data_IF_049979340680
#
_entry.id   IF_049979340680
#
_cell.length_a   1.000
_cell.length_b   1.000
_cell.length_c   1.000
_cell.angle_alpha   90.00
_cell.angle_beta   90.00
_cell.angle_gamma   90.00
#
_symmetry.space_group_name_H-M   'P 1'
#
loop_
_entity.id
_entity.type
_entity.pdbx_description
1 polymer ?
#
# COMPACT_ATOMS: atom_id res chain seq x y z
N UNK A 1 1.74 24.26 44.86
CA UNK A 1 2.26 24.11 43.87
C UNK A 1 2.08 23.14 42.94
N UNK A 2 1.70 21.59 44.21
CA UNK A 2 1.22 20.40 43.35
C UNK A 2 -0.35 20.54 42.61
N UNK A 3 -1.33 21.43 42.87
CA UNK A 3 -2.89 21.20 42.38
C UNK A 3 -2.54 21.59 40.75
N UNK A 4 -1.21 22.98 40.36
CA UNK A 4 -1.47 23.20 39.11
C UNK A 4 -0.76 22.18 38.12
N UNK A 5 0.58 21.47 39.16
CA UNK A 5 0.73 19.56 38.34
C UNK A 5 -0.31 18.80 38.07
N UNK A 6 -1.20 18.80 39.14
CA UNK A 6 -2.39 17.84 39.21
C UNK A 6 -2.97 18.03 37.95
N UNK A 7 -3.67 19.34 37.74
CA UNK A 7 -4.25 19.83 36.58
C UNK A 7 -3.77 19.93 35.72
N UNK A 8 -2.18 20.02 34.94
CA UNK A 8 -1.64 19.50 33.96
C UNK A 8 -1.16 18.29 33.78
N UNK A 9 -1.25 17.38 34.32
CA UNK A 9 -1.39 16.06 34.27
C UNK A 9 -2.54 15.26 33.78
N UNK A 10 -3.53 16.01 34.14
CA UNK A 10 -4.94 15.28 33.61
C UNK A 10 -5.12 15.95 32.42
N UNK A 11 -4.83 17.10 32.07
CA UNK A 11 -4.98 17.73 30.67
C UNK A 11 -4.25 16.95 29.70
N UNK A 12 -2.79 16.45 30.34
CA UNK A 12 -1.98 15.62 29.14
C UNK A 12 -2.42 14.31 29.41
N UNK A 13 -2.46 13.66 30.21
CA UNK A 13 -4.00 12.49 30.04
C UNK A 13 -4.59 12.05 28.79
N UNK A 14 -6.00 13.17 29.64
CA UNK A 14 -7.02 13.64 28.74
C UNK A 14 -6.45 13.72 26.93
N UNK A 15 -6.04 14.36 26.91
CA UNK A 15 -5.33 14.85 25.48
C UNK A 15 -4.35 13.62 24.40
N UNK A 16 -3.81 12.73 24.92
CA UNK A 16 -3.18 11.57 25.29
C UNK A 16 -3.98 10.28 24.73
N UNK A 17 -5.30 10.08 25.59
CA UNK A 17 -6.10 9.65 25.17
C UNK A 17 -6.84 10.06 23.94
N UNK A 18 -7.27 11.24 23.72
CA UNK A 18 -7.68 11.44 22.63
C UNK A 18 -7.20 11.51 21.05
N UNK A 19 -5.86 11.25 21.11
CA UNK A 19 -4.74 11.18 19.98
C UNK A 19 -5.12 9.92 19.41
N UNK A 20 -4.84 8.81 20.93
CA UNK A 20 -4.83 7.55 20.62
C UNK A 20 -6.63 6.97 19.96
N UNK A 21 -7.58 7.22 20.20
CA UNK A 21 -8.78 7.00 19.46
C UNK A 21 -9.18 7.76 18.37
N UNK A 22 -8.31 8.31 17.55
CA UNK A 22 -8.58 9.40 16.12
C UNK A 22 -8.27 8.24 15.52
N UNK A 23 -9.51 7.46 14.67
CA UNK A 23 -8.90 6.67 13.50
C UNK A 23 -7.99 7.42 12.38
N UNK A 24 -6.97 7.00 12.33
CA UNK A 24 -6.00 7.73 10.66
C UNK A 24 -7.07 6.86 9.90
N UNK A 25 -8.23 7.84 9.36
CA UNK A 25 -8.40 7.64 7.95
C UNK A 25 -7.40 7.29 6.93
N UNK A 26 -7.21 6.21 6.56
CA UNK A 26 -6.06 6.13 5.28
C UNK A 26 -7.08 5.88 4.71
N UNK A 27 -6.71 7.05 3.53
CA UNK A 27 -7.51 6.58 2.15
C UNK A 27 -6.86 5.50 1.71
N UNK A 28 -7.75 4.29 0.51
CA UNK A 28 -7.24 3.55 0.33
C UNK A 28 -7.08 3.90 -1.10
N UNK A 29 -5.76 4.18 -1.55
CA UNK A 29 -5.08 4.54 -3.09
C UNK A 29 -5.24 3.50 -3.55
N UNK A 30 -5.67 3.95 -4.74
CA UNK A 30 -5.76 2.79 -6.08
C UNK A 30 -4.47 3.36 -6.76
N UNK A 31 -3.97 2.30 -7.35
CA UNK A 31 -2.36 2.40 -8.09
C UNK A 31 -2.52 1.39 -9.38
N UNK A 32 -2.29 2.03 -10.59
CA UNK A 32 -2.18 1.50 -11.68
C UNK A 32 -0.76 1.68 -12.49
N UNK A 33 -0.62 0.81 -12.94
CA UNK A 33 0.62 0.97 -14.01
C UNK A 33 0.97 2.38 -14.90
N UNK A 34 2.47 2.62 -15.37
CA UNK A 34 2.66 3.75 -16.23
C UNK A 34 2.42 3.63 -17.46
N UNK A 35 1.93 3.86 -18.31
CA UNK A 35 1.32 3.30 -19.75
C UNK A 35 2.94 3.88 -20.78
N UNK A 36 3.30 4.40 -19.90
CA UNK A 36 4.99 5.25 -20.42
C UNK A 36 5.84 3.91 -20.41
N UNK A 37 6.01 3.14 -19.17
CA UNK A 37 6.96 1.99 -18.80
C UNK A 37 7.68 0.98 -19.97
N UNK A 38 9.25 0.83 -19.81
CA UNK A 38 8.98 -0.80 -20.82
C UNK A 38 8.50 -1.74 -20.65
N UNK A 39 8.14 -2.51 -21.51
CA UNK A 39 8.09 -4.24 -21.37
C UNK A 39 8.77 -4.50 -19.78
N UNK A 40 10.28 -3.95 -20.22
CA UNK A 40 10.83 -4.77 -18.93
C UNK A 40 10.69 -4.56 -17.58
N UNK A 41 10.58 -2.99 -17.46
CA UNK A 41 9.60 -2.71 -16.30
C UNK A 41 8.61 -2.87 -15.65
N UNK A 42 7.89 -3.37 -16.70
CA UNK A 42 6.14 -3.67 -16.14
C UNK A 42 6.68 -5.26 -16.28
N UNK A 43 6.95 -6.20 -16.51
CA UNK A 43 7.42 -7.72 -16.12
C UNK A 43 8.22 -7.60 -15.24
N UNK A 44 9.40 -6.89 -15.06
CA UNK A 44 10.19 -6.50 -13.37
C UNK A 44 8.73 -6.41 -12.33
N UNK A 45 8.18 -5.33 -12.39
CA UNK A 45 6.52 -5.38 -11.80
C UNK A 45 5.98 -6.45 -11.35
N UNK A 46 5.41 -7.29 -12.23
CA UNK A 46 4.60 -8.48 -12.25
C UNK A 46 5.70 -9.61 -11.43
N UNK A 47 6.67 -9.63 -11.98
CA UNK A 47 7.69 -10.88 -11.11
C UNK A 47 8.16 -10.47 -9.45
N UNK A 48 8.11 -9.29 -9.59
CA UNK A 48 8.89 -9.01 -8.22
C UNK A 48 7.72 -9.16 -7.33
N UNK A 49 6.60 -8.77 -7.20
CA UNK A 49 5.21 -8.53 -6.69
C UNK A 49 4.69 -10.20 -6.35
N UNK A 50 4.91 -10.79 -7.38
CA UNK A 50 4.65 -12.25 -7.28
C UNK A 50 5.44 -13.12 -6.80
N UNK A 51 6.74 -13.24 -7.23
CA UNK A 51 8.06 -14.04 -6.69
C UNK A 51 7.88 -13.93 -4.95
N UNK A 52 7.65 -12.81 -4.71
CA UNK A 52 8.41 -12.71 -3.41
C UNK A 52 6.83 -12.37 -2.58
N UNK A 53 5.43 -13.16 -3.31
CA UNK A 53 4.39 -13.30 -2.55
C UNK A 53 3.70 -11.85 -1.97
N UNK A 54 4.02 -11.10 -2.39
CA UNK A 54 3.68 -9.56 -1.83
C UNK A 54 2.19 -9.64 -2.47
N UNK A 55 1.64 -9.97 -3.43
CA UNK A 55 0.15 -10.21 -4.22
C UNK A 55 -0.02 -11.68 -4.95
N UNK A 56 -1.06 -12.58 -4.26
CA UNK A 56 -1.02 -13.59 -5.33
C UNK A 56 -1.80 -13.45 -6.52
N UNK A 57 -0.98 -13.62 -7.53
CA UNK A 57 -0.93 -13.65 -8.86
C UNK A 57 -1.75 -14.62 -9.51
N UNK A 58 -2.39 -15.63 -9.17
CA UNK A 58 -3.16 -16.67 -9.71
C UNK A 58 -4.07 -15.88 -10.27
N UNK A 59 -5.10 -14.94 -10.38
CA UNK A 59 -6.09 -14.36 -10.96
C UNK A 59 -5.33 -13.56 -12.44
N UNK A 60 -4.46 -13.67 -12.31
CA UNK A 60 -3.68 -12.73 -13.74
C UNK A 60 -3.61 -13.60 -14.33
N UNK A 61 -3.29 -14.83 -14.28
CA UNK A 61 -2.66 -16.41 -14.87
C UNK A 61 -3.71 -16.55 -15.77
N UNK A 62 -3.34 -17.45 -16.93
CA UNK A 62 -4.58 -18.39 -17.88
C UNK A 62 -5.40 -18.88 -17.20
N UNK A 63 -6.79 -18.60 -16.94
CA UNK A 63 -8.12 -19.02 -16.65
C UNK A 63 -8.62 -18.47 -15.47
N UNK A 64 -7.72 -17.52 -14.85
CA UNK A 64 -7.83 -16.56 -13.62
C UNK A 64 -8.54 -15.18 -14.16
N UNK A 65 -9.63 -14.95 -13.19
CA UNK A 65 -11.00 -13.62 -13.12
C UNK A 65 -10.48 -12.23 -13.97
N UNK A 66 -8.81 -12.12 -13.53
CA UNK A 66 -8.38 -10.86 -14.20
C UNK A 66 -7.24 -11.50 -15.19
N UNK A 67 -7.44 -12.11 -15.78
CA UNK A 67 -6.50 -12.41 -16.92
C UNK A 67 -6.64 -11.55 -18.19
N UNK A 68 -7.78 -11.15 -18.32
CA UNK A 68 -8.58 -10.18 -19.55
C UNK A 68 -8.27 -8.92 -18.92
N UNK A 69 -8.04 -8.06 -19.63
CA UNK A 69 -7.10 -8.16 -21.20
C UNK A 69 -5.93 -8.58 -20.65
N UNK A 70 -5.11 -9.45 -21.52
CA UNK A 70 -3.98 -10.14 -21.23
C UNK A 70 -2.90 -9.02 -22.02
N UNK A 71 -2.55 -8.49 -21.54
CA UNK A 71 -1.38 -7.54 -21.34
C UNK A 71 -0.73 -7.30 -20.51
N UNK A 72 0.67 -7.02 -20.39
CA UNK A 72 1.62 -6.82 -19.30
C UNK A 72 1.17 -5.04 -18.72
N UNK A 73 1.07 -4.59 -19.17
CA UNK A 73 0.13 -3.09 -18.21
C UNK A 73 -0.67 -3.61 -17.35
N UNK A 74 -2.01 -4.24 -17.78
CA UNK A 74 -3.00 -4.77 -17.22
C UNK A 74 -2.80 -5.77 -16.19
N UNK A 75 -1.29 -6.42 -16.47
CA UNK A 75 -1.33 -7.66 -14.92
C UNK A 75 -0.03 -6.92 -14.31
N UNK A 76 0.07 -6.16 -14.76
CA UNK A 76 1.18 -4.97 -14.00
C UNK A 76 0.63 -4.13 -12.63
N UNK A 77 -0.40 -3.38 -13.47
CA UNK A 77 -1.63 -2.86 -12.88
C UNK A 77 -2.42 -3.47 -11.28
N UNK A 78 -2.58 -4.88 -12.06
CA UNK A 78 -3.23 -5.12 -10.83
C UNK A 78 -2.35 -5.95 -9.69
N UNK A 79 -1.20 -6.02 -9.54
CA UNK A 79 0.12 -6.33 -9.09
C UNK A 79 0.20 -5.23 -7.89
N UNK A 80 0.32 -4.20 -8.72
CA UNK A 80 0.85 -2.38 -8.01
C UNK A 80 -0.39 -2.23 -7.10
N UNK A 81 -1.49 -2.27 -7.95
CA UNK A 81 -3.12 -2.11 -7.38
C UNK A 81 -3.11 -3.27 -6.06
N UNK A 82 -2.89 -4.27 -5.69
CA UNK A 82 -2.56 -5.49 -4.43
C UNK A 82 -1.99 -4.84 -4.00
N UNK A 83 -0.81 -4.63 -4.06
CA UNK A 83 0.57 -4.07 -3.21
C UNK A 83 0.22 -3.21 -2.41
N UNK A 84 -0.36 -2.26 -2.98
CA UNK A 84 -1.13 -0.78 -2.18
C UNK A 84 -1.94 -0.78 -1.30
N UNK A 85 -2.74 -2.01 -1.44
CA UNK A 85 -4.19 -2.80 -0.29
C UNK A 85 -3.44 -3.30 0.46
N UNK A 86 -2.32 -4.07 0.49
CA UNK A 86 -1.43 -4.80 1.40
C UNK A 86 -0.76 -4.09 2.24
N UNK A 87 0.57 -2.88 1.73
CA UNK A 87 1.08 -2.60 2.32
C UNK A 87 0.47 -0.97 3.22
N UNK A 88 0.18 -1.05 4.24
CA UNK A 88 -0.08 0.38 4.42
C UNK A 88 1.68 0.85 5.56
N UNK A 89 1.30 2.16 5.16
CA UNK A 89 2.54 2.75 5.41
C UNK A 89 3.59 2.32 5.83
N UNK A 90 5.16 1.92 5.25
CA UNK A 90 6.40 2.18 5.94
C UNK A 90 7.01 2.43 4.69
N UNK A 91 7.72 3.91 4.79
CA UNK A 91 8.78 4.08 4.32
C UNK A 91 9.96 3.11 3.53
N UNK A 92 9.54 1.94 3.86
CA UNK A 92 10.95 1.15 3.32
C UNK A 92 10.15 0.47 2.13
N UNK A 93 9.02 0.61 1.81
CA UNK A 93 8.60 -0.12 0.09
C UNK A 93 9.10 0.56 -1.30
N UNK A 94 9.25 1.75 -0.63
CA UNK A 94 9.46 3.00 -1.78
C UNK A 94 10.59 2.41 -2.85
N UNK A 95 11.35 1.63 -2.80
CA UNK A 95 12.19 1.01 -3.64
C UNK A 95 11.72 0.31 -4.64
N UNK A 96 11.04 -0.83 -4.17
CA UNK A 96 11.00 -2.32 -4.71
C UNK A 96 9.30 -2.29 -5.35
N UNK A 97 8.92 -1.56 -6.32
CA UNK A 97 7.99 -1.40 -7.14
C UNK A 97 8.84 -0.44 -8.59
N UNK A 98 9.77 -0.17 -8.27
CA UNK A 98 10.63 0.88 -9.56
C UNK A 98 9.54 1.87 -10.04
N UNK A 99 8.84 3.25 -9.24
CA UNK A 99 8.30 3.66 -10.28
C UNK A 99 7.25 3.56 -10.78
N UNK A 100 5.62 4.00 -10.43
CA UNK A 100 4.50 4.09 -11.27
C UNK A 100 5.06 4.09 -12.50
#
# INVERSE_FOLDING_TARGET
MTNVYLLKVLFIILSVIAVHHLPVATSKQWCIANSKETDAGLLLNIYLGCEHKFVDCRPIYPGGSCFDPDTLISHASFVMNAFSNSMIASNTGVVTMVLA
#
